data_IF_683007846429
#
_entry.id   IF_683007846429
#
_cell.length_a   1.000
_cell.length_b   1.000
_cell.length_c   1.000
_cell.angle_alpha   90.00
_cell.angle_beta   90.00
_cell.angle_gamma   90.00
#
_symmetry.space_group_name_H-M   'P 1'
#
loop_
_entity.id
_entity.type
_entity.pdbx_description
1 polymer ?
#
# COMPACT_ATOMS: atom_id res chain seq x y z
N UNK A 1 7.92 -8.99 -24.28
CA UNK A 1 8.97 -10.15 -24.77
C UNK A 1 8.31 -11.09 -26.03
N UNK A 2 8.92 -11.62 -27.04
CA UNK A 2 8.05 -12.25 -28.07
C UNK A 2 8.92 -14.15 -27.55
N UNK A 3 7.78 -15.09 -28.10
CA UNK A 3 8.83 -15.89 -28.28
C UNK A 3 9.53 -16.08 -30.08
N UNK A 4 10.81 -16.78 -30.00
CA UNK A 4 11.61 -16.85 -31.34
C UNK A 4 10.93 -18.28 -31.59
N UNK A 5 11.17 -18.67 -32.99
CA UNK A 5 11.65 -19.87 -33.78
C UNK A 5 12.51 -20.87 -33.06
N UNK A 6 12.78 -21.11 -32.50
CA UNK A 6 13.40 -22.09 -31.41
C UNK A 6 12.70 -22.05 -30.17
N UNK A 7 11.70 -21.77 -29.97
CA UNK A 7 10.40 -21.47 -28.36
C UNK A 7 11.48 -20.78 -27.64
N UNK A 8 12.46 -19.85 -27.96
CA UNK A 8 13.16 -19.27 -26.77
C UNK A 8 12.30 -17.93 -26.37
N UNK A 9 12.80 -17.26 -25.32
CA UNK A 9 11.83 -16.08 -25.11
C UNK A 9 13.23 -14.97 -25.36
N UNK A 10 12.45 -13.69 -26.38
CA UNK A 10 13.29 -12.74 -26.21
C UNK A 10 12.82 -11.33 -26.34
N UNK A 11 13.70 -10.38 -25.37
CA UNK A 11 12.92 -9.12 -25.68
C UNK A 11 12.57 -8.14 -26.85
N UNK A 12 11.24 -7.66 -26.88
CA UNK A 12 10.97 -7.66 -28.22
C UNK A 12 10.68 -5.90 -27.73
N UNK A 13 11.89 -5.16 -27.85
CA UNK A 13 12.01 -3.73 -27.83
C UNK A 13 11.46 -2.94 -28.94
N UNK A 14 11.30 -3.32 -29.92
CA UNK A 14 10.51 -2.36 -31.23
C UNK A 14 9.21 -2.57 -31.13
N UNK A 15 8.95 -3.46 -30.42
CA UNK A 15 7.12 -2.99 -30.02
C UNK A 15 6.37 -2.19 -29.21
N UNK A 16 5.20 -1.58 -29.73
CA UNK A 16 4.94 -0.46 -29.28
C UNK A 16 4.38 0.00 -28.02
N UNK A 17 4.03 -1.32 -27.31
CA UNK A 17 4.05 -1.08 -26.04
C UNK A 17 5.27 -1.09 -25.19
N UNK A 18 6.34 -1.44 -25.84
CA UNK A 18 8.05 -1.45 -24.74
C UNK A 18 7.67 0.08 -24.21
N UNK A 19 7.91 0.82 -24.98
CA UNK A 19 7.98 2.13 -24.36
C UNK A 19 7.38 3.12 -23.77
N UNK A 20 6.04 2.67 -23.73
CA UNK A 20 4.72 2.88 -22.83
C UNK A 20 4.85 2.12 -21.22
N UNK A 21 5.69 0.90 -21.48
CA UNK A 21 5.23 0.54 -20.05
C UNK A 21 6.35 0.22 -19.68
N UNK A 22 7.81 0.49 -20.35
CA UNK A 22 9.04 0.85 -19.72
C UNK A 22 9.64 2.13 -19.28
N UNK A 23 9.04 3.22 -20.36
CA UNK A 23 9.55 4.32 -19.96
C UNK A 23 8.30 5.27 -19.27
N UNK A 24 7.29 5.62 -20.25
CA UNK A 24 6.21 6.74 -20.55
C UNK A 24 5.22 6.46 -20.57
N UNK A 25 4.28 6.35 -19.89
CA UNK A 25 3.00 5.39 -20.53
C UNK A 25 2.26 6.60 -21.04
N UNK A 26 2.29 8.10 -20.96
CA UNK A 26 1.76 9.34 -21.02
C UNK A 26 2.83 10.27 -20.40
N UNK A 27 2.46 11.44 -21.46
CA UNK A 27 2.94 12.60 -21.23
C UNK A 27 3.36 13.63 -19.77
N UNK A 28 2.41 12.65 -18.87
CA UNK A 28 2.47 13.61 -17.76
C UNK A 28 3.42 12.90 -16.41
N UNK A 29 3.07 11.25 -16.90
CA UNK A 29 4.03 10.65 -16.14
C UNK A 29 5.25 9.18 -16.72
N UNK A 30 6.22 9.37 -15.72
CA UNK A 30 7.27 8.01 -16.35
C UNK A 30 6.70 6.73 -15.40
N UNK A 31 6.81 5.70 -16.28
CA UNK A 31 6.13 4.31 -15.99
C UNK A 31 6.56 4.40 -14.71
N UNK A 32 7.56 4.36 -14.10
CA UNK A 32 7.54 4.33 -12.51
C UNK A 32 6.61 5.01 -11.83
N UNK A 33 6.42 6.05 -12.01
CA UNK A 33 4.72 6.54 -10.96
C UNK A 33 3.88 6.31 -11.45
N UNK A 34 3.66 5.47 -12.92
CA UNK A 34 2.50 5.00 -13.39
C UNK A 34 2.16 3.70 -12.46
N UNK A 35 3.23 2.65 -12.63
CA UNK A 35 3.37 1.90 -11.33
C UNK A 35 2.94 1.66 -9.98
N UNK A 36 3.22 3.30 -9.64
CA UNK A 36 3.22 3.17 -8.09
C UNK A 36 1.73 3.67 -7.93
N UNK A 37 1.76 4.30 -8.38
CA UNK A 37 0.25 5.20 -8.68
C UNK A 37 -0.99 3.69 -8.73
N UNK A 38 -0.57 3.07 -9.77
CA UNK A 38 -1.69 1.85 -9.75
C UNK A 38 -1.46 1.05 -8.45
N UNK A 39 -0.51 0.61 -8.18
CA UNK A 39 -0.09 -0.23 -6.85
C UNK A 39 -0.32 0.70 -5.83
N UNK A 40 -0.42 1.65 -5.51
CA UNK A 40 -1.31 2.30 -4.23
C UNK A 40 -3.20 2.12 -4.56
N UNK A 41 -3.36 2.41 -5.85
CA UNK A 41 -4.41 1.84 -5.86
C UNK A 41 -5.01 0.50 -5.51
N UNK A 42 -4.33 -0.27 -5.35
CA UNK A 42 -4.15 -1.91 -5.40
C UNK A 42 -4.46 -2.12 -4.02
N UNK A 43 -3.80 -1.18 -3.53
CA UNK A 43 -3.24 -1.95 -2.03
C UNK A 43 -4.48 -0.92 -0.97
N UNK A 44 -5.11 -0.05 -1.78
CA UNK A 44 -6.04 1.00 -0.40
C UNK A 44 -7.13 1.05 -1.20
N UNK A 45 -8.07 0.75 -2.41
CA UNK A 45 -9.23 0.58 -2.78
C UNK A 45 -9.19 -1.25 -3.09
N UNK A 46 -8.04 -1.96 -3.47
CA UNK A 46 -8.50 -3.26 -3.93
C UNK A 46 -8.64 -3.35 -5.66
N UNK A 47 -8.56 -2.14 -6.06
CA UNK A 47 -8.47 -1.94 -7.69
C UNK A 47 -7.76 -1.13 -8.21
N UNK A 48 -7.07 -1.03 -9.10
CA UNK A 48 -6.41 -0.42 -10.49
C UNK A 48 -6.56 0.01 -11.74
N UNK A 49 -7.37 0.57 -12.06
CA UNK A 49 -7.66 1.40 -13.46
C UNK A 49 -7.06 1.73 -14.03
N UNK A 50 -7.02 2.06 -15.63
CA UNK A 50 -6.13 2.97 -16.07
C UNK A 50 -6.91 3.21 -17.45
N UNK A 51 -7.34 4.47 -17.99
CA UNK A 51 -7.69 4.03 -19.70
C UNK A 51 -6.45 3.61 -20.68
N UNK A 52 -7.10 3.81 -21.89
CA UNK A 52 -6.28 2.42 -22.87
C UNK A 52 -6.74 3.54 -23.56
N UNK A 53 -6.10 4.72 -24.23
CA UNK A 53 -6.20 4.89 -25.82
C UNK A 53 -5.38 4.83 -26.57
N UNK A 54 -6.44 4.65 -27.44
CA UNK A 54 -5.53 3.69 -28.63
C UNK A 54 -5.65 4.55 -30.23
N UNK A 55 -5.12 4.32 -31.19
CA UNK A 55 -5.04 5.05 -32.67
C UNK A 55 -6.14 4.11 -33.38
N UNK A 56 -6.21 4.47 -34.54
CA UNK A 56 -6.77 4.38 -35.45
C UNK A 56 -6.61 3.24 -35.98
N UNK A 57 -5.31 2.26 -35.88
CA UNK A 57 -5.11 1.15 -35.68
C UNK A 57 -5.05 0.12 -34.72
N UNK A 58 -5.52 0.51 -33.45
CA UNK A 58 -5.97 -0.33 -33.11
C UNK A 58 -4.76 -0.50 -31.38
N UNK A 59 -3.47 0.41 -31.90
CA UNK A 59 -2.49 -0.17 -31.15
C UNK A 59 -2.33 0.85 -29.97
N UNK A 60 -1.97 0.79 -28.75
CA UNK A 60 -2.35 1.54 -27.36
C UNK A 60 -1.38 2.84 -27.55
N UNK A 61 -1.81 4.28 -27.51
CA UNK A 61 -0.45 5.04 -27.30
C UNK A 61 -0.35 6.67 -26.54
N UNK A 62 -0.90 5.22 -25.39
CA UNK A 62 -1.26 6.16 -23.94
C UNK A 62 -2.25 5.28 -22.85
N UNK A 63 -1.49 5.42 -21.69
CA UNK A 63 -2.04 5.30 -20.40
C UNK A 63 -2.10 6.01 -19.69
N UNK A 64 -3.63 6.47 -18.86
CA UNK A 64 -4.12 7.41 -18.01
C UNK A 64 -4.43 6.67 -16.70
N UNK A 65 -3.80 7.14 -15.39
CA UNK A 65 -4.54 6.19 -14.15
C UNK A 65 -6.09 6.58 -13.99
N UNK A 66 -7.27 5.75 -13.64
CA UNK A 66 -8.32 6.26 -13.29
C UNK A 66 -8.45 5.85 -11.68
N UNK A 67 -8.91 6.56 -11.02
CA UNK A 67 -9.34 7.24 -9.39
C UNK A 67 -10.42 6.09 -9.26
N UNK A 68 -9.48 4.76 -8.41
CA UNK A 68 -10.53 4.23 -8.18
C UNK A 68 -12.29 3.92 -7.30
N UNK A 69 -11.96 4.93 -6.29
CA UNK A 69 -13.48 5.78 -5.94
C UNK A 69 -14.23 6.27 -6.50
N UNK A 70 -14.16 6.49 -7.96
CA UNK A 70 -14.74 7.16 -8.74
C UNK A 70 -15.55 6.05 -9.93
N UNK A 71 -14.98 5.04 -9.99
CA UNK A 71 -14.82 3.95 -10.70
C UNK A 71 -16.20 2.90 -10.25
N UNK A 72 -17.23 2.47 -11.07
CA UNK A 72 -18.39 1.33 -11.10
C UNK A 72 -18.25 0.69 -12.26
N UNK A 73 -18.41 -0.54 -11.44
CA UNK A 73 -18.08 -1.52 -12.48
C UNK A 73 -19.55 -2.34 -12.79
N UNK A 74 -20.17 -2.50 -13.37
CA UNK A 74 -21.30 -3.15 -13.76
C UNK A 74 -21.95 -3.98 -14.94
N UNK A 75 -23.05 -4.53 -15.13
CA UNK A 75 -23.55 -5.43 -16.50
C UNK A 75 -24.76 -4.27 -16.72
N UNK A 76 -24.46 -4.02 -17.82
CA UNK A 76 -25.89 -3.96 -19.16
C UNK A 76 -26.65 -5.17 -19.17
N UNK A 77 -28.15 -4.74 -18.75
CA UNK A 77 -29.34 -5.51 -19.30
C UNK A 77 -28.82 -7.42 -20.57
N UNK A 78 -27.75 -7.30 -21.01
CA UNK A 78 -27.60 -7.80 -21.44
C UNK A 78 -26.63 -8.92 -21.38
N UNK A 79 -25.88 -8.61 -19.79
CA UNK A 79 -24.64 -9.06 -19.28
C UNK A 79 -23.79 -8.58 -19.76
N UNK A 80 -23.35 -7.93 -20.22
CA UNK A 80 -22.41 -7.04 -20.99
C UNK A 80 -21.56 -6.36 -19.70
N UNK A 81 -20.24 -6.68 -19.48
CA UNK A 81 -19.42 -5.67 -18.71
C UNK A 81 -19.22 -4.25 -19.33
N UNK A 82 -19.84 -3.28 -18.45
CA UNK A 82 -19.10 -1.93 -18.23
C UNK A 82 -18.61 -1.25 -17.02
N UNK A 83 -18.10 -0.06 -17.49
CA UNK A 83 -17.08 0.59 -16.36
C UNK A 83 -17.53 1.89 -16.70
N UNK A 84 -18.21 2.47 -15.11
CA UNK A 84 -19.05 4.14 -15.26
C UNK A 84 -17.69 4.44 -14.60
N UNK A 85 -17.52 5.71 -14.86
CA UNK A 85 -16.23 6.58 -14.55
C UNK A 85 -17.18 7.73 -14.44
N UNK A 86 -16.87 8.42 -12.49
CA UNK A 86 -17.70 9.80 -12.31
C UNK A 86 -16.29 10.77 -12.08
N UNK A 87 -16.42 11.99 -13.66
CA UNK A 87 -15.63 12.70 -13.95
C UNK A 87 -15.53 13.81 -12.83
N UNK A 88 -14.08 14.35 -12.79
CA UNK A 88 -14.22 15.84 -11.99
C UNK A 88 -13.39 16.97 -12.94
N UNK A 89 -12.98 17.84 -12.33
CA UNK A 89 -12.09 18.69 -13.43
C UNK A 89 -10.92 18.21 -13.28
N UNK A 90 -10.67 17.48 -12.19
CA UNK A 90 -8.90 17.32 -12.18
C UNK A 90 -8.73 16.05 -13.12
N UNK A 91 -9.60 15.36 -13.30
CA UNK A 91 -9.03 13.88 -14.30
C UNK A 91 -8.93 14.54 -15.95
N UNK A 92 -7.88 13.26 -16.23
CA UNK A 92 -7.64 13.53 -17.57
C UNK A 92 -8.41 14.07 -18.98
N UNK A 93 -7.93 15.13 -19.74
CA UNK A 93 -9.01 15.69 -20.50
C UNK A 93 -9.28 14.55 -21.96
N UNK A 94 -8.80 13.57 -21.75
CA UNK A 94 -9.10 12.25 -22.33
C UNK A 94 -10.10 11.67 -22.11
N UNK A 95 -11.14 11.99 -20.94
CA UNK A 95 -12.33 11.36 -20.20
C UNK A 95 -13.35 12.35 -21.31
N UNK A 96 -13.12 13.22 -21.84
CA UNK A 96 -13.79 14.22 -22.84
C UNK A 96 -15.14 15.11 -21.17
N UNK A 97 -16.13 15.60 -21.97
CA UNK A 97 -16.53 16.44 -20.79
C UNK A 97 -17.81 16.24 -20.12
N UNK A 98 -18.57 15.19 -20.31
CA UNK A 98 -19.20 14.52 -19.36
C UNK A 98 -18.67 14.38 -18.06
N UNK A 99 -19.80 14.34 -16.91
CA UNK A 99 -19.64 14.30 -15.60
C UNK A 99 -19.63 12.58 -15.31
N UNK A 100 -20.35 12.16 -15.75
CA UNK A 100 -19.97 10.28 -16.48
C UNK A 100 -20.01 9.50 -17.56
N UNK A 101 -18.88 9.04 -17.23
CA UNK A 101 -17.98 8.58 -18.80
C UNK A 101 -18.12 7.25 -19.11
N UNK A 102 -18.92 6.30 -19.78
CA UNK A 102 -18.74 5.28 -19.46
C UNK A 102 -18.08 4.88 -20.56
N UNK A 103 -17.18 3.13 -20.27
CA UNK A 103 -15.97 2.68 -21.11
C UNK A 103 -16.47 1.59 -20.93
N UNK A 104 -15.89 0.82 -21.94
CA UNK A 104 -15.87 -0.59 -22.63
C UNK A 104 -14.43 -1.22 -21.65
N UNK A 105 -14.90 -2.70 -21.71
CA UNK A 105 -13.78 -3.28 -21.10
C UNK A 105 -12.57 -3.41 -22.26
N UNK A 106 -12.64 -2.89 -23.23
CA UNK A 106 -11.14 -2.56 -24.16
C UNK A 106 -10.70 -1.64 -24.05
N UNK A 107 -11.21 -0.79 -23.41
CA UNK A 107 -10.74 1.01 -22.97
C UNK A 107 -10.37 1.39 -21.56
N UNK A 108 -9.97 0.03 -20.76
CA UNK A 108 -9.65 0.20 -19.69
C UNK A 108 -9.07 -1.15 -19.16
N UNK A 109 -7.62 -0.68 -18.66
CA UNK A 109 -6.92 -1.78 -17.76
C UNK A 109 -7.48 -1.46 -16.19
N UNK A 110 -8.05 -2.77 -15.89
CA UNK A 110 -8.21 -2.97 -15.08
C UNK A 110 -7.70 -4.49 -13.70
N UNK A 111 -6.75 -4.29 -13.09
CA UNK A 111 -5.92 -4.70 -12.28
C UNK A 111 -6.70 -5.28 -10.83
N UNK A 112 -7.58 -6.57 -10.96
CA UNK A 112 -8.04 -6.64 -9.25
C UNK A 112 -7.24 -7.42 -8.23
N UNK A 113 -7.81 -6.88 -7.14
CA UNK A 113 -7.34 -7.35 -6.30
C UNK A 113 -7.57 -8.84 -6.29
N UNK A 114 -7.28 -9.42 -4.68
CA UNK A 114 -8.08 -10.09 -4.29
C UNK A 114 -10.05 -9.61 -4.07
N UNK A 115 -10.73 -10.53 -4.48
CA UNK A 115 -11.76 -10.71 -4.14
C UNK A 115 -12.82 -11.71 -4.84
N UNK A 116 -14.19 -11.72 -4.36
CA UNK A 116 -15.15 -12.53 -4.29
C UNK A 116 -15.29 -13.28 -5.59
N UNK A 117 -15.58 -12.29 -6.90
CA UNK A 117 -16.09 -12.85 -8.02
C UNK A 117 -15.21 -12.93 -8.92
N UNK A 118 -14.26 -12.65 -8.88
CA UNK A 118 -12.78 -12.49 -9.59
C UNK A 118 -12.81 -11.23 -10.73
N UNK A 119 -13.74 -10.07 -10.36
CA UNK A 119 -13.75 -9.37 -10.97
C UNK A 119 -13.22 -7.83 -10.34
N UNK A 120 -13.84 -7.99 -9.53
CA UNK A 120 -13.87 -6.76 -8.67
C UNK A 120 -12.86 -7.58 -7.11
N UNK A 121 -11.81 -6.47 -6.75
CA UNK A 121 -11.01 -6.68 -5.53
C UNK A 121 -11.51 -6.04 -4.00
N UNK A 122 -11.35 -6.43 -3.13
CA UNK A 122 -12.00 -6.16 -2.17
C UNK A 122 -10.60 -5.09 -1.35
N UNK A 123 -11.03 -3.72 -1.18
CA UNK A 123 -10.11 -3.27 -0.19
C UNK A 123 -9.16 -3.30 0.81
N UNK A 124 -8.20 -3.49 0.89
CA UNK A 124 -7.56 -4.43 1.94
C UNK A 124 -7.51 -3.55 3.10
N UNK A 125 -7.87 -2.25 3.37
CA UNK A 125 -8.06 -0.79 3.95
C UNK A 125 -9.62 -1.58 4.90
N UNK A 126 -10.56 -1.47 4.20
CA UNK A 126 -11.88 -2.02 4.25
C UNK A 126 -11.95 -3.53 5.13
N UNK A 127 -11.05 -4.40 4.42
CA UNK A 127 -11.04 -5.67 5.14
C UNK A 127 -10.43 -5.26 6.61
N UNK A 128 -9.40 -5.11 6.82
CA UNK A 128 -9.09 -4.66 8.31
C UNK A 128 -9.06 -3.18 9.11
N UNK A 129 -10.43 -2.80 8.43
CA UNK A 129 -10.93 -1.59 9.21
C UNK A 129 -10.68 -1.83 10.93
N UNK A 130 -11.05 -3.13 11.46
CA UNK A 130 -10.95 -2.95 12.68
C UNK A 130 -9.12 -2.82 13.49
N UNK A 131 -8.51 -3.36 12.82
CA UNK A 131 -6.96 -3.26 12.52
C UNK A 131 -6.36 -1.57 12.62
N UNK A 132 -6.94 -1.10 11.56
CA UNK A 132 -6.59 0.31 11.00
C UNK A 132 -7.56 0.82 12.35
N UNK A 133 -8.26 0.85 12.74
CA UNK A 133 -8.76 1.65 13.26
C UNK A 133 -8.69 1.84 14.91
N UNK A 134 -7.94 0.58 15.77
CA UNK A 134 -7.75 0.32 16.74
C UNK A 134 -5.62 1.31 16.28
N UNK A 135 -5.48 1.07 15.81
CA UNK A 135 -3.86 1.60 15.75
C UNK A 135 -4.23 3.25 15.85
N UNK A 136 -5.39 4.13 15.19
CA UNK A 136 -5.75 4.98 15.06
C UNK A 136 -5.68 5.66 16.69
N UNK A 137 -7.01 4.94 16.98
CA UNK A 137 -7.57 5.27 18.37
C UNK A 137 -6.05 5.01 19.48
N UNK A 138 -4.94 4.16 19.37
CA UNK A 138 -4.11 3.72 20.01
C UNK A 138 -2.91 5.23 19.66
N UNK A 139 -2.79 5.82 18.76
CA UNK A 139 -1.85 6.62 18.42
C UNK A 139 -2.46 7.74 19.18
N UNK A 140 -3.91 8.17 18.90
CA UNK A 140 -4.68 9.44 19.50
C UNK A 140 -5.22 9.49 21.14
N UNK A 141 -4.89 8.64 21.57
CA UNK A 141 -4.45 8.35 22.83
C UNK A 141 -3.19 8.34 23.41
N UNK A 142 -2.39 7.93 23.08
CA UNK A 142 -0.98 8.10 23.38
C UNK A 142 -0.64 9.93 22.86
N UNK A 143 -1.42 10.09 22.06
CA UNK A 143 -0.95 11.70 21.66
C UNK A 143 -1.93 12.79 22.89
N UNK A 144 -2.56 12.31 22.91
CA UNK A 144 -3.46 12.97 24.15
C UNK A 144 -2.70 12.78 25.55
N UNK A 145 -2.00 11.39 25.54
CA UNK A 145 -1.81 11.79 27.19
C UNK A 145 -0.72 12.30 27.42
N UNK A 146 0.25 12.34 26.39
CA UNK A 146 1.48 12.73 26.39
C UNK A 146 1.34 14.54 26.29
N UNK A 147 0.27 15.00 25.72
CA UNK A 147 -0.05 16.44 25.45
C UNK A 147 -0.16 16.69 26.83
N UNK A 148 -1.24 16.49 27.63
CA UNK A 148 -1.56 16.68 28.75
C UNK A 148 -0.62 16.06 30.24
N UNK A 149 0.54 15.94 29.97
CA UNK A 149 1.94 16.11 30.74
C UNK A 149 1.84 14.92 31.40
N UNK A 150 1.64 13.17 30.96
CA UNK A 150 1.41 12.39 30.72
C UNK A 150 0.87 11.85 32.44
N UNK A 151 -0.02 12.61 33.00
CA UNK A 151 -0.84 12.70 33.91
C UNK A 151 -2.17 11.97 33.86
N UNK A 152 -2.22 10.76 34.39
CA UNK A 152 -3.77 9.93 34.31
C UNK A 152 -4.58 11.44 34.79
N UNK A 153 -6.03 11.11 34.37
CA UNK A 153 -7.39 12.08 34.94
C UNK A 153 -7.10 11.34 36.20
N UNK A 154 -8.29 12.12 37.08
CA UNK A 154 -8.26 11.90 38.71
C UNK A 154 -9.18 12.77 38.78
N UNK A 155 -9.69 12.15 40.77
CA UNK A 155 -10.43 13.26 41.19
C UNK A 155 -9.83 13.88 41.73
N UNK A 156 -10.41 14.87 42.39
CA UNK A 156 -10.35 16.09 43.27
C UNK A 156 -11.23 15.59 44.55
N UNK A 157 -10.37 15.28 45.94
CA UNK A 157 -11.57 15.10 46.90
C UNK A 157 -11.62 16.31 47.77
N UNK A 158 -12.68 16.83 48.64
CA UNK A 158 -12.28 17.60 49.37
C UNK A 158 -13.23 17.13 50.58
N UNK A 159 -12.88 17.33 51.63
CA UNK A 159 -13.78 16.81 52.58
C UNK A 159 -14.98 17.70 53.23
N UNK A 160 -15.23 18.88 53.20
CA UNK A 160 -16.66 19.74 53.14
C UNK A 160 -17.02 19.43 51.65
N UNK A 161 -17.87 20.85 51.25
CA UNK A 161 -18.73 21.49 50.59
C UNK A 161 -17.15 22.08 49.53
N UNK A 162 -17.72 22.11 48.14
CA UNK A 162 -16.99 23.00 46.78
C UNK A 162 -17.74 24.18 46.58
N UNK A 163 -17.73 25.83 47.22
CA UNK A 163 -18.82 26.68 46.61
C UNK A 163 -19.01 26.40 44.79
N UNK A 164 -17.66 26.28 44.63
CA UNK A 164 -17.65 26.65 43.04
C UNK A 164 -16.49 25.58 42.66
N UNK A 165 -16.97 24.48 41.96
CA UNK A 165 -16.81 23.47 41.67
C UNK A 165 -15.88 23.71 40.71
N UNK A 166 -16.36 24.53 39.46
CA UNK A 166 -15.98 24.72 38.02
C UNK A 166 -14.82 25.07 38.04
N UNK A 167 -14.82 26.62 39.07
CA UNK A 167 -14.01 27.19 39.03
C UNK A 167 -12.10 26.82 40.25
N UNK A 168 -12.48 25.47 40.76
CA UNK A 168 -11.34 24.60 40.95
C UNK A 168 -10.85 24.23 39.82
N UNK A 169 -12.00 23.40 39.33
CA UNK A 169 -11.46 22.36 38.22
C UNK A 169 -10.35 23.39 37.40
N UNK A 170 -10.90 24.64 36.36
CA UNK A 170 -10.02 25.53 35.93
C UNK A 170 -8.88 25.95 36.27
N UNK A 171 -8.81 26.20 37.68
CA UNK A 171 -7.44 26.64 38.42
C UNK A 171 -6.52 25.11 37.98
N UNK A 172 -6.74 24.28 38.85
CA UNK A 172 -6.11 23.08 38.65
C UNK A 172 -5.50 22.78 36.88
N UNK A 173 -6.79 22.80 35.88
CA UNK A 173 -6.02 22.57 34.75
C UNK A 173 -5.26 23.01 34.40
N UNK A 174 -5.17 24.99 34.46
CA UNK A 174 -4.36 25.93 34.03
C UNK A 174 -3.07 26.05 35.22
N UNK A 175 -3.03 25.50 35.88
CA UNK A 175 -1.65 25.17 36.80
C UNK A 175 -1.23 23.58 36.65
N UNK A 176 -2.04 22.45 35.92
CA UNK A 176 -1.56 21.07 36.10
C UNK A 176 -1.48 20.33 35.00
N UNK A 177 -2.70 20.80 34.41
CA UNK A 177 -2.69 20.10 32.42
C UNK A 177 -1.52 20.90 31.58
N UNK A 178 -1.30 19.98 30.56
CA UNK A 178 -0.52 20.38 29.32
C UNK A 178 0.78 20.03 29.46
N UNK A 179 1.57 19.75 28.61
CA UNK A 179 2.97 19.37 28.42
C UNK A 179 4.28 20.39 29.30
N UNK A 180 3.77 21.28 29.36
CA UNK A 180 4.44 22.46 29.77
C UNK A 180 4.39 22.74 31.13
N UNK A 181 3.26 21.84 32.15
CA UNK A 181 3.17 21.77 33.43
C UNK A 181 3.39 20.35 33.86
N UNK A 182 4.00 19.43 33.27
CA UNK A 182 4.27 18.14 33.54
C UNK A 182 5.67 18.59 34.76
N UNK A 183 5.22 17.39 35.71
CA UNK A 183 6.36 17.46 36.80
C UNK A 183 6.59 18.35 37.97
N UNK A 184 4.93 19.55 37.72
CA UNK A 184 4.90 20.35 38.90
C UNK A 184 4.30 19.47 40.21
N UNK A 185 5.07 20.31 41.30
CA UNK A 185 4.47 19.91 42.69
C UNK A 185 3.00 20.68 42.79
N UNK A 186 1.78 19.47 42.97
CA UNK A 186 0.41 20.25 43.70
C UNK A 186 0.56 20.29 44.75
N UNK A 187 0.76 21.59 45.36
CA UNK A 187 0.22 21.58 47.07
C UNK A 187 -1.37 21.76 47.06
N UNK A 188 -2.21 20.71 47.95
CA UNK A 188 -3.27 20.52 48.49
C UNK A 188 -3.79 21.27 49.20
N UNK A 189 -4.71 22.16 49.96
CA UNK A 189 -4.89 22.73 50.82
C UNK A 189 -5.91 22.07 51.40
N UNK A 190 -6.62 22.04 52.76
CA UNK A 190 -7.87 22.03 53.40
C UNK A 190 -8.37 20.74 53.44
N UNK A 191 -7.05 19.97 53.66
CA UNK A 191 -7.29 18.33 53.55
C UNK A 191 -8.14 17.94 52.14
N UNK A 192 -7.45 18.70 51.00
CA UNK A 192 -7.84 17.90 49.42
C UNK A 192 -7.04 16.51 49.13
N UNK A 193 -7.74 15.25 48.68
CA UNK A 193 -6.88 14.81 48.00
C UNK A 193 -7.14 14.76 46.54
N UNK A 194 -6.26 14.09 46.07
CA UNK A 194 -5.89 13.77 44.62
C UNK A 194 -5.98 12.72 44.05
N UNK A 195 -7.03 11.45 43.50
CA UNK A 195 -6.99 10.14 43.41
C UNK A 195 -7.05 10.04 41.85
N UNK A 196 -5.82 9.63 40.75
CA UNK A 196 -5.57 9.50 39.81
C UNK A 196 -7.30 7.90 39.54
N UNK A 197 -8.00 8.25 38.27
CA UNK A 197 -8.55 7.42 37.53
C UNK A 197 -8.40 6.41 36.28
N UNK A 198 -7.20 7.57 35.91
CA UNK A 198 -6.52 7.07 35.04
C UNK A 198 -5.70 5.61 34.77
N UNK A 199 -5.73 5.17 34.11
CA UNK A 199 -4.74 3.75 33.85
C UNK A 199 -3.70 3.93 33.31
N UNK A 200 -2.07 3.86 34.23
CA UNK A 200 -1.06 4.26 33.14
C UNK A 200 -0.63 3.58 32.01
N UNK A 201 -0.13 4.60 31.16
CA UNK A 201 0.22 3.68 30.18
C UNK A 201 1.18 2.33 30.05
N UNK A 202 1.78 2.37 31.90
CA UNK A 202 2.78 1.20 31.69
C UNK A 202 1.38 -0.35 31.88
N UNK A 203 0.44 0.04 32.52
CA UNK A 203 -0.64 -0.54 33.18
C UNK A 203 -1.38 -1.07 31.89
N UNK A 204 -1.72 -0.50 31.11
CA UNK A 204 -2.32 -0.30 29.42
C UNK A 204 -1.66 -0.76 28.68
N UNK A 205 -0.41 -1.55 29.08
CA UNK A 205 0.57 -2.29 28.11
C UNK A 205 0.73 -1.16 26.89
N UNK A 206 0.53 -0.24 26.69
CA UNK A 206 0.59 1.14 25.86
C UNK A 206 1.70 0.73 24.88
N UNK A 207 2.75 0.30 24.77
CA UNK A 207 4.31 0.87 24.16
C UNK A 207 3.99 -1.15 23.63
N UNK A 208 3.07 -1.98 24.22
CA UNK A 208 3.71 -3.55 23.72
C UNK A 208 2.57 -3.81 22.71
N UNK A 209 0.77 -2.62 22.92
CA UNK A 209 -0.38 -2.41 21.85
C UNK A 209 0.30 -1.42 20.66
N UNK A 210 1.06 -1.26 20.43
CA UNK A 210 1.47 -0.07 19.66
C UNK A 210 2.74 -0.94 18.64
N UNK A 211 3.33 -1.65 19.17
CA UNK A 211 4.81 -2.94 18.03
C UNK A 211 3.58 -4.01 17.61
N UNK A 212 2.65 -4.24 18.41
CA UNK A 212 1.46 -5.46 17.93
C UNK A 212 0.61 -5.20 17.01
N UNK A 213 0.61 -3.86 17.06
CA UNK A 213 -0.17 -2.95 15.65
C UNK A 213 0.92 -2.52 14.52
N UNK A 214 1.79 -2.89 14.41
CA UNK A 214 2.58 -2.65 13.89
C UNK A 214 2.97 -3.91 12.75
N UNK A 215 2.92 -5.07 13.51
CA UNK A 215 3.19 -6.35 13.10
C UNK A 215 1.64 -6.67 12.38
N UNK A 216 0.58 -6.21 12.60
CA UNK A 216 -0.60 -6.69 12.36
C UNK A 216 -0.28 -5.74 11.41
N UNK A 217 -0.70 -4.37 10.87
CA UNK A 217 -0.49 -4.18 9.61
C UNK A 217 0.41 -4.35 8.98
N UNK A 218 1.62 -4.71 9.30
CA UNK A 218 2.52 -5.58 8.29
C UNK A 218 1.60 -7.00 7.61
N UNK A 219 0.93 -7.68 8.10
CA UNK A 219 0.76 -8.91 7.86
C UNK A 219 -0.55 -8.86 7.00
N UNK A 220 -1.49 -7.50 7.22
CA UNK A 220 -2.21 -7.44 6.25
C UNK A 220 -1.69 -7.20 4.96
N UNK A 221 -0.49 -6.44 4.56
CA UNK A 221 0.21 -6.04 3.62
C UNK A 221 1.22 -7.59 3.31
N UNK A 222 1.14 -8.25 4.21
CA UNK A 222 2.66 -9.43 4.00
C UNK A 222 3.77 -8.69 3.97
N UNK A 223 3.86 -7.75 4.42
CA UNK A 223 5.56 -7.35 4.67
C UNK A 223 5.88 -7.79 5.93
N UNK A 224 7.29 -8.12 5.53
CA UNK A 224 7.78 -8.27 7.06
C UNK A 224 8.40 -7.34 7.84
N UNK A 225 8.22 -7.57 9.19
CA UNK A 225 8.54 -6.27 9.65
C UNK A 225 10.49 -5.56 9.68
N UNK A 226 10.91 -6.24 9.23
CA UNK A 226 12.20 -5.78 9.44
C UNK A 226 12.29 -4.84 8.34
N UNK A 227 11.49 -4.84 6.99
CA UNK A 227 11.03 -3.81 6.30
C UNK A 227 10.62 -2.54 6.59
N UNK A 228 9.99 -2.66 7.42
CA UNK A 228 9.25 -1.49 8.09
C UNK A 228 10.38 -0.59 9.41
N UNK A 229 11.55 -0.82 9.34
CA UNK A 229 12.68 -0.98 10.56
C UNK A 229 12.14 -1.56 11.65
N UNK A 230 11.52 -2.69 11.93
CA UNK A 230 11.18 -2.94 12.98
C UNK A 230 12.04 -4.56 13.18
N UNK A 231 13.63 -4.35 13.91
CA UNK A 231 14.54 -5.03 13.73
C UNK A 231 14.60 -5.96 15.47
N UNK A 232 13.50 -6.06 16.15
CA UNK A 232 13.62 -6.46 17.49
C UNK A 232 13.72 -7.73 17.36
N UNK A 233 13.52 -8.59 16.27
CA UNK A 233 13.32 -10.17 16.38
C UNK A 233 13.87 -10.20 14.81
N UNK A 234 15.05 -9.26 14.52
CA UNK A 234 15.38 -9.75 13.36
C UNK A 234 17.13 -10.25 13.42
N UNK A 235 17.91 -11.01 13.12
CA UNK A 235 18.94 -11.33 13.08
C UNK A 235 19.41 -11.74 11.37
N UNK A 236 20.49 -11.30 11.08
CA UNK A 236 20.91 -10.79 9.30
C UNK A 236 20.72 -12.20 8.75
N UNK A 237 21.19 -13.69 9.07
CA UNK A 237 20.64 -14.50 8.35
C UNK A 237 19.03 -14.46 8.30
N UNK A 238 18.42 -13.89 9.07
CA UNK A 238 16.80 -14.06 9.05
C UNK A 238 16.00 -12.93 7.80
N UNK A 239 16.99 -11.69 7.66
CA UNK A 239 16.72 -10.73 6.92
C UNK A 239 17.10 -10.93 5.56
N UNK A 240 17.66 -11.86 5.23
CA UNK A 240 18.44 -12.26 3.62
C UNK A 240 17.01 -13.27 3.47
N UNK A 241 16.63 -14.33 4.37
CA UNK A 241 15.80 -15.43 4.25
C UNK A 241 14.20 -14.57 3.89
N UNK A 242 14.17 -13.64 4.52
CA UNK A 242 12.72 -13.12 4.70
C UNK A 242 12.84 -12.34 3.66
N UNK A 243 13.67 -11.34 2.98
CA UNK A 243 13.89 -10.14 1.90
C UNK A 243 13.07 -11.44 0.85
N UNK A 244 14.08 -12.53 0.33
CA UNK A 244 13.46 -13.49 -0.81
C UNK A 244 11.88 -14.01 -0.39
N UNK A 245 11.90 -14.20 0.83
CA UNK A 245 10.28 -15.11 0.77
C UNK A 245 9.09 -13.79 0.49
N UNK A 246 9.64 -12.48 0.84
CA UNK A 246 8.64 -11.21 0.74
C UNK A 246 8.76 -10.96 -0.86
N UNK A 247 9.70 -11.29 -1.73
CA UNK A 247 9.61 -11.17 -3.74
C UNK A 247 8.98 -12.36 -4.03
N UNK A 248 9.10 -13.96 -3.24
CA UNK A 248 8.38 -14.85 -3.69
C UNK A 248 7.29 -14.95 -3.43
N UNK A 249 6.79 -14.70 -2.35
CA UNK A 249 5.18 -14.84 -1.10
C UNK A 249 4.51 -13.52 -1.87
N UNK A 250 4.44 -12.90 -1.92
CA UNK A 250 4.10 -11.03 -1.76
C UNK A 250 4.55 -10.56 -2.80
N UNK A 251 5.52 -10.39 -3.71
CA UNK A 251 5.42 -9.42 -4.68
C UNK A 251 5.38 -10.00 -5.65
N UNK A 252 5.68 -11.35 -6.22
CA UNK A 252 5.34 -12.26 -7.11
C UNK A 252 4.14 -12.40 -7.49
N UNK A 253 3.13 -12.75 -6.72
CA UNK A 253 1.58 -12.68 -6.78
C UNK A 253 1.13 -11.42 -7.38
N UNK A 254 1.71 -10.18 -6.65
CA UNK A 254 1.03 -9.23 -7.64
C UNK A 254 1.61 -8.85 -9.04
N UNK A 255 3.54 -9.21 -9.24
CA UNK A 255 3.52 -8.91 -10.52
C UNK A 255 2.82 -9.78 -11.33
N UNK A 256 2.36 -11.39 -11.42
CA UNK A 256 1.56 -12.29 -12.16
C UNK A 256 0.41 -11.48 -12.24
N UNK A 257 -0.59 -10.97 -11.67
CA UNK A 257 -1.61 -10.19 -11.49
C UNK A 257 -1.42 -9.05 -12.73
N UNK A 258 -0.45 -8.74 -12.31
CA UNK A 258 -0.37 -7.13 -13.63
C UNK A 258 0.12 -7.73 -14.92
N UNK A 259 0.76 -8.55 -15.03
CA UNK A 259 1.48 -9.45 -16.62
C UNK A 259 0.19 -9.99 -17.10
N UNK A 260 -0.63 -10.78 -16.36
CA UNK A 260 -1.79 -11.30 -16.93
C UNK A 260 -2.54 -10.26 -17.30
N UNK A 261 -3.37 -9.12 -16.42
CA UNK A 261 -3.96 -8.29 -16.59
C UNK A 261 -3.60 -7.24 -17.83
N UNK A 262 -2.31 -6.68 -18.02
CA UNK A 262 -1.68 -5.98 -19.30
C UNK A 262 -1.84 -6.79 -20.15
N UNK A 263 -1.29 -7.94 -20.58
CA UNK A 263 -1.58 -8.98 -21.51
C UNK A 263 -3.18 -9.25 -22.37
N UNK A 264 -4.09 -9.35 -21.35
CA UNK A 264 -5.16 -9.42 -21.77
C UNK A 264 -5.85 -8.27 -22.59
N UNK A 265 -5.51 -7.16 -21.32
CA UNK A 265 -6.07 -5.81 -21.54
C UNK A 265 -5.30 -4.99 -23.51
N UNK A 266 -3.91 -4.95 -23.30
CA UNK A 266 -3.22 -4.30 -23.97
C UNK A 266 -2.97 -4.63 -25.29
N UNK A 267 -2.00 -6.04 -25.15
CA UNK A 267 -1.89 -6.86 -26.27
C UNK A 267 -3.63 -7.15 -27.35
N UNK A 268 -3.23 -6.88 -28.55
CA UNK A 268 -4.35 -7.59 -29.55
C UNK A 268 -4.22 -9.40 -29.63
N UNK A 269 -5.71 -9.53 -30.23
CA UNK A 269 -5.84 -11.04 -29.99
C UNK A 269 -5.19 -11.94 -31.12
N UNK A 270 -4.38 -11.28 -31.82
CA UNK A 270 -3.47 -11.59 -32.89
C UNK A 270 -1.68 -11.72 -32.43
N UNK A 271 -1.96 -10.97 -31.48
CA UNK A 271 -0.25 -10.69 -30.97
C UNK A 271 0.13 -11.87 -29.53
N UNK A 272 -0.99 -11.88 -28.71
CA UNK A 272 -1.19 -12.88 -27.33
C UNK A 272 -0.70 -14.03 -27.53
N UNK A 273 -0.62 -14.99 -28.88
CA UNK A 273 0.26 -16.33 -28.86
C UNK A 273 2.06 -16.17 -29.21
N UNK A 274 2.00 -14.89 -29.57
CA UNK A 274 3.26 -14.92 -29.67
C UNK A 274 4.21 -14.19 -28.53
N UNK A 275 3.12 -12.73 -27.74
CA UNK A 275 3.88 -12.02 -27.23
C UNK A 275 3.29 -11.56 -26.02
N UNK A 276 4.36 -11.36 -25.19
CA UNK A 276 3.71 -11.52 -24.09
C UNK A 276 4.76 -10.28 -22.64
N UNK A 277 4.14 -9.83 -21.76
CA UNK A 277 4.39 -8.97 -20.64
C UNK A 277 4.73 -9.52 -20.18
N UNK A 278 5.98 -9.39 -19.26
CA UNK A 278 6.97 -9.52 -18.46
C UNK A 278 7.52 -8.87 -17.43
N UNK A 279 7.65 -8.82 -16.57
CA UNK A 279 8.41 -8.26 -14.96
C UNK A 279 9.44 -9.30 -14.88
N UNK A 280 11.05 -8.49 -15.25
CA UNK A 280 12.23 -9.12 -14.80
C UNK A 280 12.62 -8.70 -12.88
N UNK A 281 12.00 -9.89 -12.26
CA UNK A 281 11.88 -9.43 -10.87
C UNK A 281 13.83 -10.49 -10.54
N UNK A 282 14.81 -11.08 -11.41
CA UNK A 282 15.97 -11.17 -11.28
C UNK A 282 16.01 -11.04 -10.57
N UNK A 283 16.28 -9.36 -10.79
CA UNK A 283 16.88 -8.16 -9.61
C UNK A 283 16.89 -8.34 -8.25
N UNK A 284 15.93 -8.62 -8.14
CA UNK A 284 15.44 -8.51 -6.64
C UNK A 284 15.50 -10.06 -5.79
N UNK A 285 15.98 -11.35 -6.42
CA UNK A 285 16.27 -12.75 -6.33
C UNK A 285 17.96 -12.53 -6.00
N UNK A 286 18.39 -11.53 -6.34
CA UNK A 286 20.04 -12.11 -6.29
C UNK A 286 20.40 -11.94 -4.40
N UNK A 287 20.56 -12.69 -4.26
CA UNK A 287 21.72 -13.38 -3.00
C UNK A 287 22.64 -12.33 -2.88
N UNK A 288 23.26 -12.36 -1.76
CA UNK A 288 24.46 -11.36 -1.89
C UNK A 288 25.63 -11.58 -2.75
N UNK A 289 26.73 -10.81 -2.67
CA UNK A 289 27.87 -10.59 -4.13
C UNK A 289 28.39 -12.37 -3.72
N UNK A 290 28.40 -12.62 -2.34
CA UNK A 290 29.25 -14.34 -2.54
C UNK A 290 28.75 -15.22 -3.31
N UNK A 291 27.68 -15.04 -2.73
CA UNK A 291 26.58 -16.38 -3.45
C UNK A 291 26.84 -16.55 -4.79
N UNK A 292 26.41 -15.08 -5.88
CA UNK A 292 26.09 -15.29 -6.57
C UNK A 292 27.22 -15.25 -7.77
N UNK A 293 28.57 -14.79 -7.15
CA UNK A 293 29.93 -15.05 -7.64
C UNK A 293 29.68 -16.52 -7.98
N UNK A 294 29.68 -17.19 -6.57
CA UNK A 294 29.77 -18.89 -6.60
C UNK A 294 28.92 -19.61 -7.59
N UNK A 295 27.51 -19.05 -7.55
CA UNK A 295 26.97 -19.35 -8.26
C UNK A 295 27.59 -19.36 -10.50
N UNK A 296 28.16 -18.51 -10.39
CA UNK A 296 28.67 -17.90 -11.94
C UNK A 296 29.84 -18.33 -12.43
N UNK A 297 30.31 -18.95 -11.15
CA UNK A 297 32.04 -20.08 -11.00
C UNK A 297 31.13 -21.50 -11.28
N UNK A 298 30.24 -21.81 -10.29
CA UNK A 298 29.94 -23.11 -10.57
C UNK A 298 28.99 -23.45 -12.33
N UNK A 299 28.23 -22.18 -12.27
CA UNK A 299 27.60 -22.58 -13.60
C UNK A 299 28.80 -22.64 -15.14
N UNK A 300 29.99 -21.54 -15.15
CA UNK A 300 31.19 -21.51 -15.84
C UNK A 300 31.99 -23.28 -15.48
N UNK A 301 32.14 -23.28 -14.56
CA UNK A 301 32.46 -24.87 -14.58
C UNK A 301 31.92 -25.78 -15.18
N UNK A 302 30.62 -25.53 -15.12
CA UNK A 302 29.95 -26.80 -15.68
C UNK A 302 29.25 -26.63 -17.17
N UNK A 303 29.97 -25.57 -17.95
CA UNK A 303 29.55 -25.27 -19.23
C UNK A 303 28.15 -24.77 -19.52
N UNK A 304 27.79 -24.18 -18.50
CA UNK A 304 26.08 -23.56 -18.77
C UNK A 304 26.33 -22.26 -18.93
N UNK A 305 27.19 -21.39 -18.50
CA UNK A 305 27.06 -20.07 -19.12
C UNK A 305 28.24 -19.65 -19.58
N UNK A 306 28.68 -18.81 -20.86
CA UNK A 306 30.00 -18.57 -21.42
C UNK A 306 30.52 -16.92 -20.51
N UNK A 307 32.04 -16.64 -20.55
CA UNK A 307 32.10 -15.41 -19.92
C UNK A 307 31.06 -14.06 -20.55
N UNK A 308 31.18 -13.97 -21.05
CA UNK A 308 29.91 -13.09 -21.88
C UNK A 308 28.58 -12.99 -21.41
N UNK A 309 28.16 -14.16 -20.40
CA UNK A 309 26.50 -14.28 -20.18
C UNK A 309 26.67 -13.75 -18.76
N UNK A 310 28.21 -13.65 -18.29
CA UNK A 310 28.23 -13.00 -16.57
C UNK A 310 28.65 -11.71 -16.66
#
# INVERSE_FOLDING_TARGET
YRYNDSGGKEKYLKHPLYKLLHDEPNPEMTSFAFRETLMSHLLLWGNAYAQIIRNARGEVIALYPLMPNKMTVDRDSKGRLFYLYSRTSDDAPTLGDDSQVYLAPSEVLHIPGLGFDGLIGYSPIAMAKNAVGLAIATEEYGAKFFANGAAPGGVLEHPGTIKDPQKVKESWNAAYQGSQNAHRVAVLEEGMKYQPIGISPEQAQFLETRKFQINEIARIFRVPPHMLADLEKSSFSNIEQQSLEFVKYTLDPWVVRWEQSMCRALLMESEKPIVFIKFNVDGLLRGDYVSRMSGYATARQNGWMSANDI
#
